data_IF_345830751442
#
_entry.id   IF_345830751442
#
_cell.length_a   1.000
_cell.length_b   1.000
_cell.length_c   1.000
_cell.angle_alpha   90.00
_cell.angle_beta   90.00
_cell.angle_gamma   90.00
#
_symmetry.space_group_name_H-M   'P 1'
#
loop_
_entity.id
_entity.type
_entity.pdbx_description
1 polymer ?
#
# COMPACT_ATOMS: atom_id res chain seq x y z
N UNK A 1 -45.81 3.96 34.07
CA UNK A 1 -44.59 3.04 33.87
C UNK A 1 -44.44 2.64 32.33
N UNK A 2 -43.78 3.56 31.46
CA UNK A 2 -43.84 3.05 30.14
C UNK A 2 -42.72 3.99 29.32
N UNK A 3 -41.81 4.82 30.22
CA UNK A 3 -41.05 6.10 29.92
C UNK A 3 -39.58 5.44 30.65
N UNK A 4 -39.62 4.48 31.30
CA UNK A 4 -38.54 4.14 32.20
C UNK A 4 -37.85 2.98 31.16
N UNK A 5 -38.52 2.18 30.38
CA UNK A 5 -37.73 1.13 29.48
C UNK A 5 -37.61 1.67 28.18
N UNK A 6 -38.00 2.55 27.87
CA UNK A 6 -37.66 3.00 26.30
C UNK A 6 -36.24 3.79 26.15
N UNK A 7 -35.67 4.23 27.56
CA UNK A 7 -34.45 5.03 27.89
C UNK A 7 -33.41 3.91 27.74
N UNK A 8 -33.83 2.61 28.53
CA UNK A 8 -33.03 1.92 28.87
C UNK A 8 -32.49 0.77 27.48
N UNK A 9 -33.32 0.82 26.35
CA UNK A 9 -32.99 0.28 25.39
C UNK A 9 -32.20 1.25 24.36
N UNK A 10 -32.46 2.09 24.48
CA UNK A 10 -31.12 3.14 23.69
C UNK A 10 -30.38 3.43 24.62
N UNK A 11 -29.74 2.94 25.33
CA UNK A 11 -28.43 2.47 26.31
C UNK A 11 -28.00 1.43 25.98
N UNK A 12 -28.47 0.49 25.71
CA UNK A 12 -28.07 -0.95 25.80
C UNK A 12 -27.70 -1.16 24.14
N UNK A 13 -27.50 0.12 23.11
CA UNK A 13 -27.14 -0.44 21.69
C UNK A 13 -25.99 0.03 21.54
N UNK A 14 -24.71 -0.75 21.78
CA UNK A 14 -23.63 -0.59 22.21
C UNK A 14 -22.84 -0.46 19.96
N UNK A 15 -22.73 0.68 20.24
CA UNK A 15 -22.33 0.83 18.67
C UNK A 15 -21.12 -0.12 18.67
N UNK A 16 -21.27 -1.48 18.11
CA UNK A 16 -19.95 -1.82 17.55
C UNK A 16 -19.12 -1.67 16.78
N UNK A 17 -18.24 -0.53 16.67
CA UNK A 17 -18.20 0.48 15.62
C UNK A 17 -16.53 -0.50 15.13
N UNK A 18 -16.20 -1.37 14.43
CA UNK A 18 -14.93 -1.73 14.36
C UNK A 18 -13.98 -0.42 14.10
N UNK A 19 -12.82 -0.20 14.52
CA UNK A 19 -12.40 0.74 14.11
C UNK A 19 -11.27 0.42 13.05
N UNK A 20 -11.33 1.52 12.15
CA UNK A 20 -10.58 0.79 11.07
C UNK A 20 -8.87 1.24 11.41
N UNK A 21 -8.17 0.74 11.57
CA UNK A 21 -6.88 0.68 12.08
C UNK A 21 -6.24 1.39 10.73
N UNK A 22 -6.07 0.48 9.53
CA UNK A 22 -5.34 0.96 8.40
C UNK A 22 -6.06 1.86 7.70
N UNK A 23 -6.25 3.08 6.91
CA UNK A 23 -6.90 3.62 5.90
C UNK A 23 -6.13 4.38 4.90
N UNK A 24 -6.16 4.17 3.49
CA UNK A 24 -4.58 4.56 2.74
C UNK A 24 -5.29 4.48 1.22
N UNK A 25 -3.62 4.73 0.83
CA UNK A 25 -3.93 4.83 -0.77
C UNK A 25 -2.83 3.96 -1.38
N UNK A 26 -2.78 3.54 -2.50
CA UNK A 26 -1.74 3.08 -3.23
C UNK A 26 -0.86 3.93 -4.44
N UNK A 27 0.52 3.93 -4.32
CA UNK A 27 1.01 4.92 -4.95
C UNK A 27 2.12 3.80 -5.55
N UNK A 28 1.54 3.46 -7.07
CA UNK A 28 1.87 3.24 -8.40
C UNK A 28 2.84 4.16 -8.90
N UNK A 29 4.17 2.81 -9.48
CA UNK A 29 5.06 3.66 -10.15
C UNK A 29 6.72 3.04 -9.86
N UNK A 30 7.08 2.55 -8.77
CA UNK A 30 7.82 1.87 -8.83
C UNK A 30 7.70 0.28 -9.15
N UNK A 31 6.60 -0.24 -9.95
CA UNK A 31 6.36 -1.53 -10.59
C UNK A 31 6.18 -1.19 -11.95
N UNK A 32 6.40 0.12 -12.50
CA UNK A 32 6.60 0.26 -13.92
C UNK A 32 7.48 -0.30 -14.70
N UNK A 33 7.22 0.06 -16.21
CA UNK A 33 8.35 -1.10 -16.66
C UNK A 33 8.33 -1.98 -16.93
N UNK A 34 7.76 -2.81 -16.84
CA UNK A 34 7.49 -4.24 -16.52
C UNK A 34 8.17 -4.79 -17.88
N UNK A 35 8.50 -4.42 -19.23
CA UNK A 35 9.21 -4.93 -20.03
C UNK A 35 10.71 -4.31 -19.70
N UNK A 36 11.10 -3.73 -19.15
CA UNK A 36 12.40 -3.00 -19.23
C UNK A 36 13.06 -3.28 -17.76
N UNK A 37 13.59 -4.71 -17.79
CA UNK A 37 14.37 -4.87 -15.87
C UNK A 37 15.59 -4.96 -16.28
N UNK A 38 16.24 -4.22 -15.22
CA UNK A 38 16.02 -3.92 -14.28
C UNK A 38 15.51 -2.38 -14.09
N UNK A 39 15.21 -1.75 -15.52
CA UNK A 39 14.83 -0.33 -15.59
C UNK A 39 16.09 0.54 -15.01
N UNK A 40 15.40 1.80 -15.08
CA UNK A 40 15.90 3.10 -14.94
C UNK A 40 15.04 4.00 -14.18
N UNK A 41 15.54 4.49 -13.05
CA UNK A 41 14.60 5.38 -11.97
C UNK A 41 14.41 6.75 -12.78
N UNK A 42 13.55 7.34 -12.48
CA UNK A 42 12.74 8.41 -13.20
C UNK A 42 12.66 8.33 -14.78
N UNK A 43 12.96 6.79 -15.45
CA UNK A 43 12.59 6.89 -16.57
C UNK A 43 11.49 5.61 -17.11
N UNK A 44 12.23 4.48 -16.27
CA UNK A 44 11.04 3.61 -16.58
C UNK A 44 10.00 2.98 -15.07
N UNK A 45 10.65 3.76 -14.14
CA UNK A 45 9.63 3.74 -12.63
C UNK A 45 10.32 5.15 -12.39
N UNK A 46 9.32 5.43 -10.80
CA UNK A 46 9.22 6.17 -9.93
C UNK A 46 8.82 6.36 -8.99
N UNK A 47 9.12 6.36 -7.31
CA UNK A 47 8.26 5.83 -6.55
C UNK A 47 7.28 7.60 -6.06
N UNK A 48 6.46 7.75 -5.42
CA UNK A 48 6.14 9.13 -4.92
C UNK A 48 6.84 10.19 -4.22
N UNK A 49 6.63 11.34 -4.22
CA UNK A 49 7.62 12.22 -3.91
C UNK A 49 7.41 12.68 -2.31
N UNK A 50 7.73 13.56 -1.82
CA UNK A 50 7.42 13.67 -0.45
C UNK A 50 6.29 14.59 0.09
N UNK A 51 6.17 15.58 -1.17
CA UNK A 51 4.79 16.29 -1.14
C UNK A 51 3.89 15.95 -1.38
N UNK A 52 3.43 14.82 -2.32
CA UNK A 52 2.06 14.11 -2.33
C UNK A 52 2.19 13.06 -1.34
N UNK A 53 3.03 12.54 -0.60
CA UNK A 53 3.18 11.74 0.58
C UNK A 53 2.27 12.91 1.66
N UNK A 54 2.80 13.72 1.69
CA UNK A 54 2.39 14.86 3.18
C UNK A 54 1.05 15.10 2.73
N UNK A 55 0.85 15.52 1.39
CA UNK A 55 -1.08 15.61 1.47
C UNK A 55 -1.89 14.50 1.45
N UNK A 56 -1.29 13.07 1.15
CA UNK A 56 -2.07 11.99 1.58
C UNK A 56 -2.14 11.74 2.80
N UNK A 57 -1.03 12.15 3.67
CA UNK A 57 -1.03 12.10 5.78
C UNK A 57 -1.80 13.12 6.11
N UNK A 58 -1.82 14.08 5.42
CA UNK A 58 -2.43 15.49 6.21
C UNK A 58 -4.22 15.18 5.49
N UNK A 59 -4.65 14.30 4.74
CA UNK A 59 -5.75 13.87 4.51
C UNK A 59 -6.40 13.20 5.51
N UNK A 60 -6.11 12.73 6.15
CA UNK A 60 -6.17 11.46 7.21
C UNK A 60 -6.11 10.23 6.78
N UNK A 61 -5.68 9.66 5.59
CA UNK A 61 -5.05 8.24 5.72
C UNK A 61 -3.43 8.41 6.12
N UNK A 62 -3.27 7.19 6.58
CA UNK A 62 -2.56 6.56 7.83
C UNK A 62 -1.57 5.14 6.83
N UNK A 63 -1.88 5.08 6.15
CA UNK A 63 -1.23 3.53 5.32
C UNK A 63 -0.42 4.11 3.48
N UNK A 64 0.16 4.04 3.25
CA UNK A 64 0.62 4.12 1.77
C UNK A 64 1.35 2.45 1.31
N UNK A 65 0.70 2.14 0.41
CA UNK A 65 1.31 0.41 -0.29
C UNK A 65 1.60 0.91 -1.76
N UNK A 66 3.03 0.97 -1.55
CA UNK A 66 4.20 0.90 -2.35
C UNK A 66 4.55 -0.10 -3.06
N UNK A 67 4.03 -0.71 -3.79
CA UNK A 67 4.84 -1.43 -5.45
C UNK A 67 5.39 -1.32 -5.87
N UNK A 68 6.43 -2.26 -5.86
CA UNK A 68 7.98 -2.49 -6.63
C UNK A 68 7.84 -4.18 -7.25
N UNK A 69 8.30 -3.64 -8.16
CA UNK A 69 9.08 -5.59 -9.02
C UNK A 69 10.51 -5.48 -8.53
N UNK A 70 10.48 -6.83 -8.02
CA UNK A 70 11.70 -7.98 -7.81
C UNK A 70 12.17 -8.66 -8.87
N UNK A 71 13.28 -8.11 -8.89
CA UNK A 71 13.86 -8.51 -10.00
C UNK A 71 15.26 -8.80 -9.40
N UNK A 72 15.46 -10.06 -8.93
CA UNK A 72 16.61 -10.77 -8.54
C UNK A 72 16.42 -10.95 -7.09
N UNK A 73 17.65 -11.73 -6.28
CA UNK A 73 17.23 -11.88 -4.92
C UNK A 73 17.08 -10.70 -4.35
N UNK A 74 17.28 -9.76 -4.03
CA UNK A 74 17.05 -8.38 -3.37
C UNK A 74 16.11 -7.26 -3.97
N UNK A 75 15.69 -6.60 -2.82
CA UNK A 75 15.48 -5.08 -3.00
C UNK A 75 16.36 -4.23 -3.59
N UNK A 76 16.77 -4.29 -4.75
CA UNK A 76 18.13 -3.81 -5.84
C UNK A 76 17.73 -1.94 -5.59
N UNK A 77 16.56 -1.62 -5.70
CA UNK A 77 16.25 -0.48 -5.17
C UNK A 77 16.51 0.39 -4.22
N UNK A 78 17.76 1.40 -4.36
CA UNK A 78 18.26 1.97 -3.64
C UNK A 78 17.50 3.75 -2.96
N UNK A 79 16.31 3.81 -3.71
CA UNK A 79 15.17 5.12 -3.65
C UNK A 79 13.72 4.05 -2.35
N UNK A 80 13.89 2.68 -2.57
CA UNK A 80 12.39 2.27 -1.86
C UNK A 80 12.98 2.57 -0.09
N UNK A 81 13.75 2.73 0.42
CA UNK A 81 14.22 2.68 1.71
C UNK A 81 13.57 4.48 2.07
N UNK A 82 14.04 5.31 1.40
CA UNK A 82 13.74 6.88 1.19
C UNK A 82 12.26 7.16 1.77
N UNK A 83 11.71 6.60 0.86
CA UNK A 83 10.28 6.52 0.66
C UNK A 83 9.60 6.16 2.29
N UNK A 84 9.98 4.78 2.53
CA UNK A 84 9.50 4.20 3.68
C UNK A 84 9.80 4.80 4.95
N UNK A 85 11.73 4.98 4.71
CA UNK A 85 11.78 6.23 5.95
C UNK A 85 10.92 7.52 6.35
N UNK A 86 10.56 8.32 5.19
CA UNK A 86 10.03 9.32 5.20
C UNK A 86 8.68 8.68 5.69
N UNK A 87 7.51 7.95 5.11
CA UNK A 87 6.25 7.74 5.50
C UNK A 87 6.54 7.32 7.12
N UNK A 88 7.28 7.07 7.15
CA UNK A 88 7.62 6.13 8.79
C UNK A 88 7.89 7.21 9.94
N UNK A 89 8.75 8.40 9.47
CA UNK A 89 9.31 9.82 10.36
C UNK A 89 7.67 10.17 10.40
N UNK A 90 6.82 10.48 10.09
CA UNK A 90 5.39 10.86 10.03
C UNK A 90 4.27 10.42 10.73
N UNK A 91 4.75 8.86 11.01
CA UNK A 91 3.77 8.28 12.03
C UNK A 91 2.69 7.62 11.16
N UNK A 92 3.32 7.26 10.08
CA UNK A 92 2.19 6.28 8.79
C UNK A 92 2.81 5.15 8.71
N UNK A 93 2.28 4.34 8.13
CA UNK A 93 2.47 2.68 7.21
C UNK A 93 2.92 2.64 5.93
N UNK A 94 3.66 1.95 6.02
CA UNK A 94 4.42 1.13 4.55
C UNK A 94 4.18 0.27 4.50
N UNK A 95 3.06 -0.28 3.28
CA UNK A 95 2.82 -2.11 2.99
C UNK A 95 3.40 -1.56 1.66
N UNK A 96 5.18 -2.82 1.84
CA UNK A 96 5.95 -3.37 1.08
C UNK A 96 5.39 -4.55 0.55
N UNK A 97 5.47 -3.57 -1.14
CA UNK A 97 4.58 -4.97 -2.04
C UNK A 97 5.57 -4.80 -3.28
N UNK A 98 5.85 -6.55 -3.36
CA UNK A 98 6.35 -6.73 -4.27
C UNK A 98 5.36 -7.51 -5.32
N UNK A 99 4.60 -6.71 -6.40
CA UNK A 99 4.25 -6.04 -7.31
C UNK A 99 4.12 -7.51 -8.53
N UNK A 100 4.61 -8.28 -8.15
CA UNK A 100 5.29 -9.78 -8.82
C UNK A 100 4.16 -10.55 -9.38
N UNK A 101 2.98 -10.68 -8.70
CA UNK A 101 2.11 -11.79 -9.55
C UNK A 101 2.52 -12.82 -9.32
N UNK A 102 2.99 -13.36 -8.29
CA UNK A 102 3.52 -14.85 -7.90
C UNK A 102 4.59 -15.10 -8.79
N UNK A 103 5.25 -14.45 -10.20
CA UNK A 103 6.30 -14.48 -10.72
C UNK A 103 7.09 -13.82 -10.64
N UNK A 104 8.69 -14.57 -11.21
CA UNK A 104 10.12 -13.95 -11.16
C UNK A 104 11.03 -13.46 -11.97
N UNK A 105 11.76 -12.54 -12.14
CA UNK A 105 12.06 -12.15 -13.44
C UNK A 105 11.78 -11.12 -13.92
N UNK A 106 10.78 -11.99 -15.31
CA UNK A 106 10.08 -11.00 -16.13
C UNK A 106 8.68 -11.68 -15.92
N UNK A 107 7.61 -11.13 -15.24
CA UNK A 107 6.21 -11.43 -15.54
C UNK A 107 5.51 -11.71 -16.54
N UNK A 108 5.87 -10.52 -17.41
CA UNK A 108 5.12 -10.05 -18.68
C UNK A 108 5.47 -11.28 -19.53
N UNK A 109 6.48 -12.18 -19.57
CA UNK A 109 6.92 -13.34 -20.29
C UNK A 109 6.10 -14.56 -19.98
N UNK A 110 5.69 -14.20 -18.73
CA UNK A 110 5.27 -15.87 -18.07
C UNK A 110 3.66 -15.64 -17.74
N UNK A 111 2.79 -15.43 -18.71
CA UNK A 111 1.57 -15.22 -18.17
C UNK A 111 1.03 -16.83 -17.60
N UNK A 112 1.29 -17.99 -18.09
CA UNK A 112 0.79 -18.95 -17.63
C UNK A 112 1.95 -19.28 -16.56
N UNK A 113 2.74 -19.18 -15.67
CA UNK A 113 3.40 -19.19 -14.87
C UNK A 113 3.13 -18.69 -13.64
N UNK A 114 3.10 -19.43 -12.29
CA UNK A 114 2.27 -19.01 -11.01
C UNK A 114 1.15 -19.58 -10.77
N UNK A 115 0.50 -19.29 -9.64
CA UNK A 115 -0.91 -19.93 -9.14
C UNK A 115 -1.67 -18.97 -10.41
N UNK A 116 -2.50 -20.12 -11.45
CA UNK A 116 -3.68 -19.48 -11.77
C UNK A 116 -5.02 -19.99 -11.23
N UNK A 117 -5.14 -18.77 -10.20
CA UNK A 117 -6.66 -19.52 -9.78
C UNK A 117 -7.48 -18.96 -10.59
N UNK A 118 -7.92 -20.35 -10.88
CA UNK A 118 -9.33 -20.39 -12.26
C UNK A 118 -9.32 -22.07 -12.12
#
# INVERSE_FOLDING_TARGET
MRILDTVAIALLVSENAAKILYAGVNSAGGEFGQQNLPGAYGVDYQFINETAIDFFLQSGVNTIRMPFLLVGSQLSNRQAPNVINYVTAQGGYVVVDAHNYMRYNDPSSQPFSGSVIG
#
